data_IF_545767820951
#
_entry.id   IF_545767820951
#
_cell.length_a   1.000
_cell.length_b   1.000
_cell.length_c   1.000
_cell.angle_alpha   90.00
_cell.angle_beta   90.00
_cell.angle_gamma   90.00
#
_symmetry.space_group_name_H-M   'P 1'
#
loop_
_entity.id
_entity.type
_entity.pdbx_description
1 polymer ?
#
# COMPACT_ATOMS: atom_id res chain seq x y z
N UNK A 1 8.90 9.13 12.35
CA UNK A 1 8.91 8.98 11.01
C UNK A 1 7.78 8.59 10.36
N UNK A 2 7.13 8.82 9.76
CA UNK A 2 6.03 8.22 8.45
C UNK A 2 6.22 7.33 7.60
N UNK A 3 7.10 5.82 7.69
CA UNK A 3 7.55 4.81 6.87
C UNK A 3 6.60 4.45 5.88
N UNK A 4 5.27 5.22 5.50
CA UNK A 4 4.09 4.68 4.83
C UNK A 4 4.08 5.30 3.54
N UNK A 5 3.78 4.22 2.83
CA UNK A 5 3.68 4.18 1.01
C UNK A 5 2.68 3.78 0.88
N UNK A 6 2.51 4.39 -0.53
CA UNK A 6 0.99 3.56 -1.38
C UNK A 6 1.66 3.44 -2.85
N UNK A 7 1.42 2.30 -3.08
CA UNK A 7 1.50 1.77 -4.45
C UNK A 7 0.32 1.69 -5.49
N UNK A 8 0.44 2.21 -6.26
CA UNK A 8 -0.76 1.57 -7.27
C UNK A 8 -0.39 0.30 -7.78
N UNK A 9 -1.47 -0.73 -8.28
CA UNK A 9 -1.43 -1.67 -9.22
C UNK A 9 -2.25 -1.97 -10.02
N UNK A 10 -2.15 -0.99 -11.03
CA UNK A 10 -3.29 -1.17 -12.03
C UNK A 10 -5.11 -0.73 -11.51
N UNK A 11 -5.47 -1.17 -11.04
CA UNK A 11 -7.14 -1.37 -10.13
C UNK A 11 -6.81 -1.47 -8.83
N UNK A 12 -5.35 -1.82 -8.29
CA UNK A 12 -5.29 -1.47 -6.88
C UNK A 12 -4.62 -0.45 -6.25
N UNK A 13 -4.64 -0.54 -4.71
CA UNK A 13 -4.10 0.27 -4.07
C UNK A 13 -3.38 -0.19 -2.82
N UNK A 14 -1.90 -0.82 -2.67
CA UNK A 14 -1.57 -1.20 -1.86
C UNK A 14 -0.90 -0.33 -0.78
N UNK A 15 -1.38 -0.33 0.57
CA UNK A 15 -0.89 0.40 1.26
C UNK A 15 0.72 -0.57 2.46
N UNK A 16 1.74 0.13 2.51
CA UNK A 16 2.83 -0.81 2.97
C UNK A 16 3.28 0.39 3.84
N UNK A 17 4.12 -0.27 4.45
CA UNK A 17 5.62 0.51 5.41
C UNK A 17 6.55 -0.34 5.23
N UNK A 18 7.73 0.32 5.18
CA UNK A 18 9.48 -0.09 4.78
C UNK A 18 9.63 -0.23 6.25
N UNK A 19 10.46 -0.82 6.52
CA UNK A 19 11.24 -1.38 8.38
C UNK A 19 12.84 -1.73 7.90
N UNK A 20 13.60 -0.57 7.73
CA UNK A 20 14.92 -0.81 7.65
C UNK A 20 15.71 -1.64 8.50
N UNK A 21 15.15 -1.73 9.50
CA UNK A 21 16.03 -2.26 10.90
C UNK A 21 15.93 -3.04 10.76
N UNK A 22 14.59 -3.86 10.57
CA UNK A 22 13.86 -5.53 10.54
C UNK A 22 14.82 -5.70 9.16
N UNK A 23 14.66 -4.99 7.84
CA UNK A 23 14.90 -5.30 6.80
C UNK A 23 13.26 -5.71 6.39
N UNK A 24 12.61 -5.18 6.45
CA UNK A 24 11.16 -5.77 6.47
C UNK A 24 9.74 -4.91 5.25
N UNK A 25 8.95 -5.13 4.52
CA UNK A 25 7.91 -4.83 3.92
C UNK A 25 6.72 -5.25 4.83
N UNK A 26 6.44 -3.89 5.76
CA UNK A 26 4.94 -4.41 5.78
C UNK A 26 3.33 -4.08 4.93
N UNK A 27 3.15 -5.05 4.41
CA UNK A 27 1.68 -4.98 3.72
C UNK A 27 0.63 -5.11 4.75
N UNK A 28 -0.37 -3.32 4.51
CA UNK A 28 -0.83 -3.23 5.62
C UNK A 28 -2.21 -3.54 5.45
N UNK A 29 -2.68 -2.42 3.86
CA UNK A 29 -3.76 -2.85 3.36
C UNK A 29 -3.92 -3.05 1.49
N UNK A 30 -4.41 -3.43 0.87
CA UNK A 30 -4.87 -4.14 -0.30
C UNK A 30 -6.47 -3.41 -0.63
N UNK A 31 -6.49 -2.69 -1.48
CA UNK A 31 -8.00 -1.67 -1.73
C UNK A 31 -7.86 -2.06 -3.48
N UNK A 32 -9.20 -2.69 -3.63
CA UNK A 32 -9.58 -2.45 -4.65
C UNK A 32 -10.07 -1.57 -5.55
N UNK A 33 -9.74 -0.54 -6.61
CA UNK A 33 -10.99 0.48 -6.74
C UNK A 33 -11.84 0.48 -7.45
N UNK A 34 -12.47 -0.14 -6.84
CA UNK A 34 -14.05 0.12 -7.04
C UNK A 34 -14.51 1.30 -7.70
N UNK A 35 -14.87 0.82 -9.57
CA UNK A 35 -15.35 2.46 -10.47
C UNK A 35 -15.93 3.64 -9.47
N UNK A 36 -15.57 4.80 -9.50
CA UNK A 36 -15.61 6.04 -8.49
C UNK A 36 -17.19 6.47 -9.16
N UNK A 37 -17.67 5.48 -10.43
CA UNK A 37 -18.95 5.92 -10.80
C UNK A 37 -19.91 4.45 -11.24
N UNK A 38 -20.54 3.97 -9.97
CA UNK A 38 -21.88 3.05 -10.25
C UNK A 38 -22.87 4.46 -9.54
#
# INVERSE_FOLDING_TARGET
MRNRFRVRLGGFRLIYEVDKEENLILLLKIEKREGAYR
#
